data_IF_507904579598
#
_entry.id   IF_507904579598
#
_cell.length_a   1.000
_cell.length_b   1.000
_cell.length_c   1.000
_cell.angle_alpha   90.00
_cell.angle_beta   90.00
_cell.angle_gamma   90.00
#
_symmetry.space_group_name_H-M   'P 1'
#
loop_
_entity.id
_entity.type
_entity.pdbx_description
1 polymer ?
#
# COMPACT_ATOMS: atom_id res chain seq x y z
N UNK A 1 -24.28 -44.69 28.04
CA UNK A 1 -23.60 -43.17 27.88
C UNK A 1 -22.99 -42.88 27.02
N UNK A 2 -22.92 -43.32 25.54
CA UNK A 2 -22.10 -43.23 24.81
C UNK A 2 -22.24 -41.90 24.22
N UNK A 3 -21.10 -40.80 24.51
CA UNK A 3 -21.22 -39.14 23.61
C UNK A 3 -21.16 -39.53 22.19
N UNK A 4 -22.25 -39.21 21.04
CA UNK A 4 -22.02 -38.71 19.73
C UNK A 4 -21.70 -37.82 19.20
N UNK A 5 -20.12 -37.97 19.25
CA UNK A 5 -19.27 -36.23 18.99
C UNK A 5 -20.15 -36.13 17.28
N UNK A 6 -20.91 -35.06 17.51
CA UNK A 6 -21.04 -34.78 15.87
C UNK A 6 -19.68 -33.87 15.14
N UNK A 7 -18.86 -34.54 14.14
CA UNK A 7 -17.88 -33.78 13.40
C UNK A 7 -18.75 -33.04 12.59
N UNK A 8 -18.99 -31.40 12.58
CA UNK A 8 -19.03 -30.72 11.87
C UNK A 8 -18.37 -30.76 10.26
N UNK A 9 -18.84 -30.41 9.61
CA UNK A 9 -18.57 -30.46 8.37
C UNK A 9 -18.10 -28.96 7.93
N UNK A 10 -16.38 -28.97 7.95
CA UNK A 10 -16.18 -28.13 7.83
C UNK A 10 -15.62 -27.50 5.86
N UNK A 11 -16.88 -26.96 5.69
CA UNK A 11 -16.48 -26.71 4.30
C UNK A 11 -16.09 -25.37 4.09
N UNK A 12 -14.97 -25.67 3.15
CA UNK A 12 -13.46 -25.27 3.09
C UNK A 12 -13.80 -23.78 2.14
N UNK A 13 -13.06 -23.28 2.07
CA UNK A 13 -13.61 -21.55 0.97
C UNK A 13 -13.57 -22.26 -0.47
N UNK A 14 -13.13 -22.66 -1.13
CA UNK A 14 -13.94 -23.37 -2.62
C UNK A 14 -14.78 -23.67 -2.15
N UNK A 15 -15.34 -24.19 -1.84
CA UNK A 15 -16.83 -25.12 -1.80
C UNK A 15 -17.70 -24.29 -1.01
N UNK A 16 -17.54 -23.05 -0.72
CA UNK A 16 -18.39 -22.15 -0.23
C UNK A 16 -18.41 -21.10 -1.81
N UNK A 17 -17.49 -20.84 -2.10
CA UNK A 17 -17.38 -20.26 -3.19
C UNK A 17 -18.17 -20.57 -4.58
N UNK A 18 -17.78 -21.86 -4.82
CA UNK A 18 -18.31 -22.91 -5.72
C UNK A 18 -20.27 -22.56 -5.55
N UNK A 19 -20.26 -22.77 -4.15
CA UNK A 19 -21.95 -22.33 -3.73
C UNK A 19 -22.99 -21.19 -4.08
N UNK A 20 -22.07 -20.39 -4.20
CA UNK A 20 -22.52 -19.17 -4.14
C UNK A 20 -22.30 -18.33 -5.78
N UNK A 21 -21.06 -19.00 -6.38
CA UNK A 21 -21.48 -18.79 -7.59
C UNK A 21 -22.63 -19.40 -8.63
N UNK A 22 -23.11 -20.65 -8.49
CA UNK A 22 -24.02 -21.00 -8.22
C UNK A 22 -25.45 -20.86 -8.31
N UNK A 23 -25.95 -19.89 -7.38
CA UNK A 23 -26.80 -19.23 -6.80
C UNK A 23 -26.85 -18.28 -7.37
N UNK A 24 -25.73 -17.06 -7.40
CA UNK A 24 -25.75 -16.07 -8.16
C UNK A 24 -25.79 -16.13 -9.64
N UNK A 25 -25.59 -16.93 -10.00
CA UNK A 25 -26.09 -17.61 -11.65
C UNK A 25 -27.46 -17.84 -12.08
N UNK A 26 -28.43 -19.19 -10.70
CA UNK A 26 -29.62 -19.28 -10.82
C UNK A 26 -30.31 -17.93 -10.18
N UNK A 27 -29.87 -17.27 -9.45
CA UNK A 27 -30.98 -15.57 -9.35
C UNK A 27 -30.69 -14.33 -10.28
N UNK A 28 -29.75 -14.89 -11.15
CA UNK A 28 -29.34 -13.47 -12.13
C UNK A 28 -29.01 -12.16 -11.27
N UNK A 29 -28.48 -12.23 -10.22
CA UNK A 29 -27.69 -11.23 -9.47
C UNK A 29 -26.36 -10.86 -10.11
N UNK A 30 -26.17 -9.93 -10.32
CA UNK A 30 -25.06 -9.59 -10.50
C UNK A 30 -23.68 -10.00 -9.94
N UNK A 31 -22.97 -10.83 -10.20
CA UNK A 31 -21.64 -10.87 -9.19
C UNK A 31 -20.75 -9.60 -8.95
N UNK A 32 -20.94 -9.06 -8.05
CA UNK A 32 -19.71 -8.01 -8.27
C UNK A 32 -18.53 -8.79 -8.66
N UNK A 33 -17.79 -7.71 -9.48
CA UNK A 33 -16.81 -8.18 -10.22
C UNK A 33 -15.65 -8.12 -9.33
N UNK A 34 -15.52 -9.59 -8.67
CA UNK A 34 -14.50 -9.37 -7.24
C UNK A 34 -13.44 -8.91 -8.17
N UNK A 35 -12.87 -7.60 -8.02
CA UNK A 35 -11.60 -6.82 -7.87
C UNK A 35 -10.42 -8.47 -8.72
N UNK A 36 -10.29 -8.65 -9.97
CA UNK A 36 -9.24 -9.49 -10.47
C UNK A 36 -7.97 -9.27 -9.58
N UNK A 37 -7.54 -10.52 -8.48
CA UNK A 37 -6.28 -9.95 -7.90
C UNK A 37 -5.09 -9.92 -8.94
N UNK A 38 -4.22 -9.47 -8.37
CA UNK A 38 -3.33 -8.86 -9.11
C UNK A 38 -1.95 -9.91 -9.54
N UNK A 39 -1.65 -10.01 -10.67
CA UNK A 39 -0.73 -11.26 -11.39
C UNK A 39 0.13 -11.24 -10.28
N UNK A 40 0.62 -12.39 -9.67
CA UNK A 40 2.31 -12.48 -9.44
C UNK A 40 3.39 -11.88 -9.06
N UNK A 41 3.51 -11.13 -10.27
CA UNK A 41 4.63 -10.76 -10.78
C UNK A 41 4.50 -9.28 -10.34
N UNK A 42 3.28 -8.56 -10.47
CA UNK A 42 2.40 -7.12 -10.16
C UNK A 42 2.35 -7.02 -8.46
N UNK A 43 2.23 -8.09 -7.83
CA UNK A 43 2.30 -8.38 -6.22
C UNK A 43 3.60 -7.77 -5.56
N UNK A 44 4.53 -9.11 -6.27
CA UNK A 44 5.92 -8.79 -6.35
C UNK A 44 6.48 -7.31 -6.68
N UNK A 45 5.85 -6.63 -7.49
CA UNK A 45 6.53 -5.48 -8.19
C UNK A 45 5.96 -4.20 -6.60
N UNK A 46 5.06 -3.98 -6.18
CA UNK A 46 3.94 -3.23 -5.48
C UNK A 46 4.81 -3.40 -4.26
N UNK A 47 5.14 -4.72 -3.75
CA UNK A 47 5.83 -4.96 -2.69
C UNK A 47 7.16 -4.23 -2.83
N UNK A 48 7.57 -4.92 -3.51
CA UNK A 48 9.45 -4.38 -3.57
C UNK A 48 9.56 -2.86 -3.85
N UNK A 49 8.49 -2.38 -4.67
CA UNK A 49 8.69 -0.73 -4.66
C UNK A 49 8.48 -0.03 -3.73
N UNK A 50 7.53 -0.32 -3.10
CA UNK A 50 6.77 0.24 -1.59
C UNK A 50 7.83 0.05 -0.42
N UNK A 51 8.79 -1.26 -0.40
CA UNK A 51 9.63 -1.54 0.86
C UNK A 51 11.03 -1.05 0.41
N UNK A 52 11.31 -0.45 -0.90
CA UNK A 52 12.32 0.86 -1.52
C UNK A 52 11.66 1.92 -0.82
N UNK A 53 10.76 2.23 -0.65
CA UNK A 53 10.04 3.95 -0.60
C UNK A 53 10.57 4.03 0.63
N UNK A 54 10.14 2.70 1.94
CA UNK A 54 10.08 2.94 2.97
C UNK A 54 10.24 1.58 3.79
N UNK A 55 12.03 1.73 4.13
CA UNK A 55 12.72 0.55 3.83
C UNK A 55 12.25 0.03 5.71
N UNK A 56 12.90 -0.91 6.19
CA UNK A 56 12.93 -1.44 7.00
C UNK A 56 13.96 -0.64 7.69
N UNK A 57 13.60 -0.39 9.15
CA UNK A 57 14.71 0.37 9.92
C UNK A 57 14.23 -0.72 11.34
N UNK A 58 13.71 -0.13 12.53
CA UNK A 58 14.32 -0.20 13.48
C UNK A 58 12.23 -0.83 13.71
N UNK A 59 11.65 -0.67 12.97
CA UNK A 59 10.52 -0.49 11.92
C UNK A 59 10.01 -1.65 11.05
N UNK A 60 9.15 -2.51 10.76
CA UNK A 60 9.26 -3.08 9.67
C UNK A 60 8.69 -2.61 8.39
N UNK A 61 9.32 -2.23 7.18
CA UNK A 61 9.38 -1.25 6.00
C UNK A 61 7.78 -1.36 5.55
N UNK A 62 7.14 -0.62 4.48
CA UNK A 62 6.16 -0.68 3.75
C UNK A 62 5.74 -2.01 2.74
N UNK A 63 7.26 -2.53 2.38
CA UNK A 63 6.65 -3.72 1.75
C UNK A 63 6.14 -5.20 2.43
N UNK A 64 6.90 -4.78 3.99
CA UNK A 64 6.48 -6.18 4.81
C UNK A 64 5.34 -5.80 6.09
N UNK A 65 5.03 -4.51 5.62
CA UNK A 65 3.15 -4.59 6.12
C UNK A 65 2.04 -4.28 5.11
N UNK A 66 2.15 -5.11 4.23
CA UNK A 66 1.25 -4.92 3.43
C UNK A 66 0.76 -4.29 2.12
N UNK A 67 1.69 -3.20 2.23
CA UNK A 67 1.22 -1.92 1.23
C UNK A 67 0.76 -2.42 -0.20
N UNK A 68 1.73 -3.40 -0.37
CA UNK A 68 1.86 -3.98 -2.16
C UNK A 68 0.09 -3.82 -1.98
N UNK A 69 -0.22 -4.81 -1.76
CA UNK A 69 -1.82 -5.33 -1.38
C UNK A 69 -2.84 -4.52 -1.35
N UNK A 70 -2.69 -3.24 -1.00
CA UNK A 70 -3.10 -1.89 -0.49
C UNK A 70 -2.88 -1.04 -2.04
N UNK A 71 -2.29 -0.81 -2.42
CA UNK A 71 -1.55 -0.40 -3.91
C UNK A 71 -2.33 -1.16 -4.85
N UNK A 72 -2.54 -2.58 -5.14
CA UNK A 72 -3.18 -3.14 -6.03
C UNK A 72 -4.81 -2.69 -6.11
N UNK A 73 -5.27 -2.44 -4.83
CA UNK A 73 -6.84 -2.05 -3.96
C UNK A 73 -7.37 -0.82 -4.53
N UNK A 74 -5.81 0.04 -4.51
CA UNK A 74 -6.25 1.85 -4.61
C UNK A 74 -6.15 1.97 -5.93
N UNK A 75 -5.28 1.46 -7.09
CA UNK A 75 -5.76 0.91 -8.33
C UNK A 75 -6.50 0.77 -8.82
N UNK A 76 -6.94 -0.74 -8.26
CA UNK A 76 -8.42 -0.94 -8.88
C UNK A 76 -9.68 -0.13 -8.94
N UNK A 77 -9.53 0.33 -7.62
CA UNK A 77 -10.42 1.68 -7.34
C UNK A 77 -10.33 3.03 -7.75
N UNK A 78 -9.10 3.23 -8.66
CA UNK A 78 -8.80 4.70 -9.59
C UNK A 78 -8.50 5.22 -7.82
N UNK A 79 -8.34 5.05 -6.69
CA UNK A 79 -7.65 6.50 -5.84
C UNK A 79 -6.76 7.28 -6.43
N UNK A 80 -6.61 8.55 -6.12
CA UNK A 80 -5.64 9.34 -6.88
C UNK A 80 -5.69 9.67 -8.28
N UNK A 81 -7.06 8.98 -8.86
CA UNK A 81 -6.70 8.64 -10.28
C UNK A 81 -6.07 7.60 -11.01
N UNK A 82 -5.63 6.45 -10.05
CA UNK A 82 -4.40 5.88 -10.42
C UNK A 82 -4.63 4.65 -10.60
N UNK A 83 -5.70 4.89 -12.01
CA UNK A 83 -6.42 3.32 -12.49
C UNK A 83 -5.06 2.84 -13.47
N UNK A 84 -4.86 2.18 -13.65
CA UNK A 84 -3.79 1.72 -14.62
C UNK A 84 -2.23 1.86 -13.97
N UNK A 85 -1.96 2.47 -12.85
CA UNK A 85 -0.81 2.75 -12.34
C UNK A 85 0.46 2.01 -12.58
N UNK A 86 -0.16 0.71 -12.01
CA UNK A 86 0.46 -1.11 -11.75
C UNK A 86 1.19 -1.55 -13.06
N UNK A 87 0.33 -1.35 -14.51
CA UNK A 87 1.35 -0.98 -15.78
C UNK A 87 2.34 -0.30 -15.78
N UNK A 88 2.02 1.17 -15.92
CA UNK A 88 2.75 2.05 -15.89
C UNK A 88 4.20 1.81 -15.14
N UNK A 89 3.76 1.57 -13.87
CA UNK A 89 5.23 1.22 -13.08
C UNK A 89 5.56 0.74 -13.27
N UNK A 90 5.43 -1.08 -13.83
CA UNK A 90 6.19 -1.75 -14.47
C UNK A 90 7.22 -1.47 -15.91
N UNK A 91 6.34 -1.41 -16.87
CA UNK A 91 6.73 -0.69 -17.73
C UNK A 91 8.08 0.98 -17.60
N UNK A 92 7.84 1.48 -16.99
CA UNK A 92 8.52 2.67 -16.58
C UNK A 92 9.61 2.20 -15.75
N UNK A 93 9.95 1.18 -14.75
CA UNK A 93 10.61 0.73 -14.39
C UNK A 93 11.76 -0.16 -15.17
N UNK A 94 11.33 -0.85 -15.57
CA UNK A 94 11.96 -1.83 -16.72
C UNK A 94 12.41 -0.77 -17.94
N UNK A 95 11.71 0.41 -18.70
CA UNK A 95 12.47 1.05 -19.38
C UNK A 95 13.46 1.65 -18.46
N UNK A 96 13.30 1.93 -17.89
CA UNK A 96 14.68 2.94 -16.98
C UNK A 96 15.83 1.90 -16.62
N UNK A 97 15.49 0.81 -16.59
CA UNK A 97 16.28 -0.67 -15.83
C UNK A 97 16.66 -1.21 -17.58
N UNK A 98 16.72 -0.87 -18.49
CA UNK A 98 16.79 -1.53 -19.93
C UNK A 98 16.62 -2.82 -19.98
N UNK A 99 15.74 -3.74 -19.00
CA UNK A 99 15.80 -5.09 -18.80
C UNK A 99 14.45 -5.46 -17.61
N UNK A 100 14.41 -6.44 -17.44
CA UNK A 100 13.28 -6.56 -16.26
C UNK A 100 13.76 -6.23 -14.75
N UNK A 101 13.28 -4.70 -14.18
CA UNK A 101 14.03 -4.52 -13.07
C UNK A 101 13.73 -5.83 -11.84
N UNK A 102 13.02 -6.46 -11.61
CA UNK A 102 12.55 -7.44 -10.92
C UNK A 102 14.10 -8.42 -10.69
N UNK A 103 14.68 -8.68 -12.13
CA UNK A 103 15.75 -9.08 -12.09
C UNK A 103 17.16 -8.73 -11.55
N UNK A 104 16.72 -7.17 -11.35
CA UNK A 104 18.32 -6.48 -11.25
C UNK A 104 18.58 -6.67 -9.73
N UNK A 105 19.64 -6.36 -9.24
CA UNK A 105 20.46 -6.39 -7.58
C UNK A 105 19.75 -5.52 -6.95
N UNK A 106 19.18 -5.47 -5.58
CA UNK A 106 18.66 -4.78 -4.96
C UNK A 106 18.75 -3.31 -4.72
N UNK A 107 20.44 -2.68 -5.08
CA UNK A 107 21.13 -1.62 -5.44
C UNK A 107 20.91 -1.08 -6.32
N UNK A 108 20.53 -1.71 -7.42
CA UNK A 108 20.06 -1.13 -8.57
C UNK A 108 18.99 -0.79 -8.86
N UNK A 109 18.39 -1.23 -8.10
CA UNK A 109 16.65 -1.38 -7.79
C UNK A 109 16.14 0.26 -7.24
N UNK A 110 17.20 0.28 -6.06
CA UNK A 110 16.71 1.67 -5.39
C UNK A 110 17.31 2.49 -6.20
N UNK A 111 18.36 2.93 -6.49
CA UNK A 111 19.15 3.20 -7.41
C UNK A 111 17.99 4.24 -8.55
N UNK A 112 17.52 2.92 -9.50
CA UNK A 112 16.57 3.29 -10.05
C UNK A 112 14.97 4.01 -9.43
N UNK A 113 14.48 3.69 -8.57
CA UNK A 113 13.45 4.09 -8.25
C UNK A 113 13.42 5.80 -7.56
N UNK A 114 14.82 5.49 -7.11
CA UNK A 114 15.57 7.31 -6.22
C UNK A 114 15.75 8.12 -7.60
N UNK A 115 16.28 7.63 -8.85
CA UNK A 115 16.08 8.51 -9.64
C UNK A 115 14.69 8.71 -10.57
N UNK A 116 14.05 7.81 -10.60
CA UNK A 116 12.34 8.42 -10.73
C UNK A 116 11.48 9.47 -10.01
N UNK A 117 11.87 9.17 -8.82
CA UNK A 117 11.66 10.11 -7.33
C UNK A 117 12.56 11.87 -7.68
N UNK A 118 13.40 11.63 -7.64
CA UNK A 118 13.87 12.79 -8.26
C UNK A 118 13.05 13.30 -9.30
N UNK A 119 12.99 12.82 -10.65
CA UNK A 119 12.42 13.24 -11.99
C UNK A 119 11.10 14.23 -11.50
N UNK A 120 10.41 12.98 -10.67
CA UNK A 120 8.90 13.08 -10.28
C UNK A 120 9.31 14.52 -9.28
N UNK A 121 9.91 14.93 -8.49
CA UNK A 121 10.15 15.77 -7.61
C UNK A 121 11.40 17.24 -7.60
N UNK A 122 11.53 17.61 -8.71
CA UNK A 122 12.84 18.19 -9.16
C UNK A 122 12.77 19.55 -7.96
N UNK A 123 14.27 20.11 -7.35
CA UNK A 123 13.93 21.33 -6.95
C UNK A 123 13.26 22.60 -6.95
N UNK A 124 13.18 22.54 -8.06
CA UNK A 124 12.57 24.29 -8.89
C UNK A 124 11.19 24.02 -8.77
N UNK A 125 10.23 24.90 -9.81
CA UNK A 125 8.76 24.56 -10.17
C UNK A 125 8.29 23.36 -10.16
N UNK A 126 7.22 22.93 -9.87
CA UNK A 126 6.69 21.35 -10.11
C UNK A 126 6.64 21.21 -11.72
N UNK A 127 6.36 20.24 -12.24
CA UNK A 127 6.50 19.66 -13.70
C UNK A 127 4.89 20.37 -14.38
N UNK A 128 5.11 21.17 -15.30
CA UNK A 128 3.79 21.26 -15.65
C UNK A 128 2.85 20.16 -15.85
N UNK A 129 3.24 18.74 -16.46
CA UNK A 129 2.54 17.62 -16.25
C UNK A 129 2.91 16.78 -14.89
N UNK A 130 2.13 16.52 -13.80
CA UNK A 130 2.64 15.31 -12.88
C UNK A 130 2.89 13.77 -13.41
N UNK A 131 4.12 13.93 -12.65
CA UNK A 131 4.27 11.80 -12.80
C UNK A 131 3.29 11.21 -12.42
N UNK A 132 2.83 10.10 -12.69
CA UNK A 132 1.76 9.11 -11.82
C UNK A 132 2.87 8.63 -10.47
N UNK A 133 3.87 8.45 -10.93
CA UNK A 133 5.30 8.04 -9.39
C UNK A 133 4.72 9.01 -8.30
N UNK A 134 3.85 10.32 -8.37
CA UNK A 134 3.58 11.10 -7.07
C UNK A 134 2.32 10.56 -6.52
N UNK A 135 1.21 10.10 -7.57
CA UNK A 135 0.44 9.48 -6.25
C UNK A 135 0.72 8.28 -6.11
N UNK A 136 1.51 7.37 -7.18
CA UNK A 136 1.94 5.96 -6.52
C UNK A 136 2.65 6.06 -4.72
N UNK A 137 3.83 7.49 -4.89
CA UNK A 137 4.42 7.23 -3.47
C UNK A 137 3.07 7.77 -2.73
N UNK A 138 2.80 9.06 -3.37
CA UNK A 138 1.59 9.52 -1.62
C UNK A 138 0.47 8.36 -1.60
N UNK A 139 0.18 7.25 -2.40
CA UNK A 139 -0.67 5.93 -1.66
C UNK A 139 0.44 4.94 -0.58
N UNK A 140 1.57 5.11 -1.52
CA UNK A 140 2.46 4.02 -0.09
C UNK A 140 2.66 4.53 1.14
N UNK A 141 2.82 5.99 1.12
CA UNK A 141 3.14 6.81 2.52
C UNK A 141 1.41 6.32 2.91
N UNK A 142 0.55 6.94 2.54
CA UNK A 142 -1.23 6.92 3.30
C UNK A 142 -1.15 5.05 3.31
N UNK A 143 -0.66 4.04 2.77
CA UNK A 143 -0.89 2.81 3.04
C UNK A 143 -0.40 2.28 3.93
N UNK A 144 1.02 3.18 4.24
CA UNK A 144 1.95 3.03 5.72
C UNK A 144 1.73 3.57 6.61
N UNK A 145 1.31 4.81 6.89
CA UNK A 145 1.05 5.58 8.24
C UNK A 145 -0.39 5.37 8.50
N UNK A 146 -1.41 4.65 7.70
CA UNK A 146 -2.49 3.75 7.95
C UNK A 146 -2.46 2.31 8.95
N UNK A 147 -1.18 2.10 8.86
CA UNK A 147 -0.89 0.98 9.41
C UNK A 147 -0.73 0.83 11.16
N UNK A 148 -0.71 -0.23 11.45
CA UNK A 148 0.24 -0.28 13.10
C UNK A 148 1.40 0.14 13.25
N UNK A 149 2.02 -0.36 12.24
CA UNK A 149 3.33 -0.27 12.13
C UNK A 149 3.85 1.20 12.13
N UNK A 150 3.16 1.72 11.20
CA UNK A 150 3.77 3.34 10.61
C UNK A 150 3.06 4.19 11.47
N UNK A 151 1.93 3.98 11.56
CA UNK A 151 1.12 5.01 12.69
C UNK A 151 1.15 5.10 14.32
N UNK A 152 1.09 3.65 14.98
CA UNK A 152 1.54 3.55 16.24
C UNK A 152 3.30 3.12 16.57
N UNK A 153 4.00 2.32 16.13
CA UNK A 153 5.05 2.22 15.81
C UNK A 153 6.26 3.09 15.28
N UNK A 154 6.16 3.28 14.46
CA UNK A 154 6.92 4.33 13.83
C UNK A 154 7.03 6.01 14.08
N UNK A 155 5.78 6.15 14.17
CA UNK A 155 5.77 7.97 14.71
C UNK A 155 4.95 7.29 16.44
N UNK A 156 5.19 8.59 16.86
CA UNK A 156 4.82 8.67 18.29
C UNK A 156 3.31 8.86 18.42
N UNK A 157 2.36 7.78 18.61
CA UNK A 157 0.63 7.76 18.64
C UNK A 157 0.58 8.33 20.00
N UNK A 158 -0.49 9.67 19.52
CA UNK A 158 -1.04 10.82 20.77
C UNK A 158 -2.65 11.05 19.98
N UNK A 159 -3.61 9.98 20.71
CA UNK A 159 -4.87 10.06 20.41
C UNK A 159 -5.89 11.25 20.90
N UNK A 160 -5.11 11.69 21.73
CA UNK A 160 -6.01 13.29 22.29
C UNK A 160 -4.83 14.34 22.65
N UNK A 161 -4.26 14.88 21.58
CA UNK A 161 -3.14 16.39 21.82
C UNK A 161 -4.00 16.75 23.14
N UNK A 162 -3.54 17.24 24.24
CA UNK A 162 -3.75 17.69 25.43
C UNK A 162 -3.67 18.95 25.38
N UNK A 163 -2.15 19.93 26.30
CA UNK A 163 -1.96 21.08 26.01
C UNK A 163 -1.24 21.22 25.15
N UNK A 164 -1.49 22.74 24.25
CA UNK A 164 -1.39 22.86 23.28
C UNK A 164 0.62 23.42 24.06
N UNK A 165 1.24 22.93 23.43
CA UNK A 165 2.96 23.65 23.53
C UNK A 165 3.48 23.67 22.35
N UNK A 166 4.09 25.17 22.53
CA UNK A 166 4.57 25.96 21.07
C UNK A 166 5.69 25.57 21.07
N UNK A 167 6.94 24.95 22.28
CA UNK A 167 8.20 24.65 22.06
C UNK A 167 8.64 23.29 22.58
N UNK A 168 8.67 22.42 22.09
CA UNK A 168 8.98 20.85 22.40
C UNK A 168 10.31 20.61 22.05
N UNK A 169 10.84 20.34 22.98
CA UNK A 169 12.39 20.09 23.03
C UNK A 169 12.90 18.92 21.79
N UNK A 170 13.40 19.01 20.53
CA UNK A 170 13.45 17.98 19.87
C UNK A 170 15.07 17.30 20.47
N UNK A 171 14.74 15.85 20.84
CA UNK A 171 16.01 14.73 21.08
C UNK A 171 16.19 14.33 20.25
N UNK A 172 17.55 13.66 19.79
CA UNK A 172 18.64 12.82 18.89
C UNK A 172 17.35 11.79 18.74
N UNK A 173 16.99 11.35 17.82
CA UNK A 173 16.05 10.08 17.75
C UNK A 173 14.50 10.38 18.01
N UNK A 174 14.24 11.41 18.32
CA UNK A 174 12.45 11.79 18.62
C UNK A 174 11.92 11.51 17.47
N UNK A 175 10.97 10.52 17.47
CA UNK A 175 9.96 10.33 16.92
C UNK A 175 9.21 11.80 16.17
N UNK A 176 8.38 11.17 14.78
CA UNK A 176 7.28 12.49 14.67
C UNK A 176 6.03 12.15 15.36
N UNK A 177 5.16 13.09 15.72
CA UNK A 177 3.87 12.91 16.57
C UNK A 177 2.98 12.12 15.14
N UNK A 178 2.17 10.96 15.93
CA UNK A 178 0.85 10.63 14.87
C UNK A 178 -0.14 10.92 16.05
N UNK A 179 -0.61 12.13 15.32
CA UNK A 179 -1.72 12.76 16.19
C UNK A 179 -2.99 12.42 14.97
N UNK A 180 -4.29 12.34 14.93
CA UNK A 180 -5.52 12.56 14.59
C UNK A 180 -5.58 13.94 14.10
N UNK A 181 -4.67 14.60 13.17
CA UNK A 181 -5.19 15.92 12.62
C UNK A 181 -5.86 16.30 11.38
N UNK A 182 -6.57 15.34 10.65
CA UNK A 182 -7.00 15.28 9.64
C UNK A 182 -8.70 15.05 9.66
N UNK A 183 -9.09 14.93 11.57
CA UNK A 183 -10.72 15.58 11.45
C UNK A 183 -11.29 16.68 12.08
N UNK A 184 -9.81 17.62 11.49
CA UNK A 184 -10.27 19.02 11.70
C UNK A 184 -10.37 19.90 11.00
N UNK A 185 -10.99 19.28 9.80
CA UNK A 185 -12.02 20.49 8.96
C UNK A 185 -13.22 20.96 9.97
N UNK A 186 -12.95 21.84 10.99
CA UNK A 186 -14.32 22.27 11.93
C UNK A 186 -14.26 23.87 11.04
N UNK A 187 -15.24 23.81 10.10
CA UNK A 187 -15.37 24.99 9.25
C UNK A 187 -15.07 25.43 8.27
#
# INVERSE_FOLDING_TARGET
>A
MQQLRHKQPTANRREFLAGAAIFALATGLPVPAMATAPSPRIALLLKTVAQIVIPRSDTPGAGDVGVGAFLSLAFAHGMEGAQGYDMWLDKELNRRAGRDFLALPPAQRVKIVTQLDADAFPAGPPPATPSPWMAIKALILTGYYTSEAGASKELQYNLIPGRWDADIPLKPGARAYSSDWTAVEFG
#
